data_IF_797971681694
#
_entry.id   IF_797971681694
#
_cell.length_a   1.000
_cell.length_b   1.000
_cell.length_c   1.000
_cell.angle_alpha   90.00
_cell.angle_beta   90.00
_cell.angle_gamma   90.00
#
_symmetry.space_group_name_H-M   'P 1'
#
loop_
_entity.id
_entity.type
_entity.pdbx_description
1 polymer ?
#
# COMPACT_ATOMS: atom_id res chain seq x y z
N UNK A 1 -6.47 18.79 7.33
CA UNK A 1 -6.90 18.78 8.09
C UNK A 1 -5.53 17.62 9.19
N UNK A 2 -5.00 17.80 10.40
CA UNK A 2 -3.92 16.61 10.58
C UNK A 2 -4.65 15.50 11.76
N UNK A 3 -4.23 14.30 11.24
CA UNK A 3 -4.77 13.06 11.49
C UNK A 3 -3.51 12.00 12.01
N UNK A 4 -3.85 11.59 13.02
CA UNK A 4 -3.15 10.48 13.96
C UNK A 4 -4.31 8.61 13.89
N UNK A 5 -3.42 8.04 12.62
CA UNK A 5 -3.65 6.73 12.82
C UNK A 5 -2.99 6.00 13.29
N UNK A 6 -3.47 5.00 14.40
CA UNK A 6 -2.46 4.11 15.43
C UNK A 6 -3.38 3.01 15.68
N UNK A 7 -2.31 1.88 15.92
CA UNK A 7 -3.00 0.74 16.28
C UNK A 7 -2.21 0.36 17.51
N UNK A 8 -2.37 -0.54 18.52
CA UNK A 8 -1.47 -1.52 19.49
C UNK A 8 -1.24 -3.11 19.21
N UNK A 9 -2.24 -3.44 17.59
CA UNK A 9 -2.48 -4.72 17.74
C UNK A 9 -4.34 -5.40 18.10
N UNK A 10 -5.24 -4.53 18.36
CA UNK A 10 -6.35 -4.30 18.37
C UNK A 10 -7.09 -3.63 17.32
N UNK A 11 -6.83 -3.63 16.15
CA UNK A 11 -7.52 -2.81 15.62
C UNK A 11 -6.83 -1.14 15.16
N UNK A 12 -7.12 -0.80 13.97
CA UNK A 12 -6.74 0.59 13.80
C UNK A 12 -7.34 2.03 14.10
N UNK A 13 -7.19 2.76 14.92
CA UNK A 13 -7.69 3.88 15.07
C UNK A 13 -7.65 5.07 14.93
N UNK A 14 -7.98 6.05 14.57
CA UNK A 14 -7.89 7.69 13.43
C UNK A 14 -8.60 8.76 14.58
N UNK A 15 -7.75 9.63 15.31
CA UNK A 15 -7.91 10.74 15.66
C UNK A 15 -7.23 12.26 14.82
N UNK A 16 -8.11 12.97 14.84
CA UNK A 16 -8.26 14.39 14.30
C UNK A 16 -7.60 15.51 14.71
N UNK A 17 -6.76 16.27 14.71
CA UNK A 17 -5.98 16.90 15.66
C UNK A 17 -6.97 18.35 15.77
N UNK A 18 -6.86 18.44 16.74
CA UNK A 18 -8.01 20.45 17.04
C UNK A 18 -7.21 20.83 17.56
N UNK A 19 -6.70 22.26 16.48
CA UNK A 19 -5.61 22.75 17.21
C UNK A 19 -6.10 24.06 17.87
N UNK A 20 -7.84 24.09 18.43
CA UNK A 20 -7.99 25.13 19.40
C UNK A 20 -7.64 24.47 20.35
N UNK A 21 -7.69 23.57 20.95
CA UNK A 21 -7.41 22.45 22.03
C UNK A 21 -5.93 21.56 22.29
N UNK A 22 -5.58 21.64 20.86
CA UNK A 22 -4.11 20.93 21.24
C UNK A 22 -4.02 19.69 21.47
N UNK A 23 -5.27 19.01 21.02
CA UNK A 23 -5.48 17.45 21.58
C UNK A 23 -6.33 16.96 19.66
N UNK A 24 -5.56 15.42 20.22
CA UNK A 24 -6.10 14.61 19.41
C UNK A 24 -7.40 13.83 19.47
N UNK A 25 -8.33 14.14 18.45
CA UNK A 25 -10.00 13.45 19.07
C UNK A 25 -9.99 12.31 18.03
N UNK A 26 -10.64 11.22 19.02
CA UNK A 26 -11.08 10.11 18.47
C UNK A 26 -12.34 10.57 16.92
N UNK A 27 -12.21 10.27 16.10
CA UNK A 27 -12.67 10.73 14.78
C UNK A 27 -13.58 8.96 14.24
N UNK A 28 -12.56 8.15 14.46
CA UNK A 28 -13.11 6.41 13.68
C UNK A 28 -12.33 5.43 14.68
N UNK A 29 -13.16 4.52 14.64
CA UNK A 29 -12.75 3.34 15.66
C UNK A 29 -12.83 2.47 14.66
N UNK A 30 -11.57 1.42 15.01
CA UNK A 30 -11.60 0.26 14.33
C UNK A 30 -12.02 -0.17 11.98
N UNK A 31 -10.71 1.38 11.93
CA UNK A 31 -10.86 1.30 10.51
C UNK A 31 -10.94 -0.01 10.02
N UNK A 32 -11.21 -0.40 8.84
CA UNK A 32 -10.78 -1.28 7.99
C UNK A 32 -10.78 -0.93 6.78
N UNK A 33 -9.91 -1.59 5.71
CA UNK A 33 -10.14 -1.06 3.88
C UNK A 33 -11.43 -1.81 3.60
N UNK A 34 -12.00 -1.35 3.18
CA UNK A 34 -13.37 -1.35 2.20
C UNK A 34 -12.76 -2.92 1.24
N UNK A 35 -14.02 -3.76 0.50
CA UNK A 35 -13.38 -5.37 0.56
C UNK A 35 -13.02 -5.26 -0.89
N UNK A 36 -13.53 -4.31 -1.75
CA UNK A 36 -12.82 -4.11 -3.22
C UNK A 36 -12.75 -2.40 -3.08
N UNK A 37 -11.74 -2.29 -4.16
CA UNK A 37 -11.33 -0.95 -4.26
C UNK A 37 -11.68 -0.90 -6.27
N UNK A 38 -11.32 0.30 -6.66
CA UNK A 38 -10.84 1.01 -8.20
C UNK A 38 -9.92 1.87 -8.61
N UNK A 39 -9.20 1.70 -7.51
CA UNK A 39 -8.31 2.23 -7.54
C UNK A 39 -6.88 1.65 -7.62
N UNK A 40 -5.51 2.16 -8.17
CA UNK A 40 -4.22 1.57 -8.32
C UNK A 40 -3.42 3.00 -8.03
N UNK A 41 -2.51 2.99 -7.22
CA UNK A 41 -1.20 3.86 -6.81
C UNK A 41 0.33 3.45 -7.39
N UNK A 42 0.72 4.16 -8.32
CA UNK A 42 1.79 4.03 -8.44
C UNK A 42 2.51 4.38 -9.18
N UNK A 43 3.79 5.27 -9.47
CA UNK A 43 4.63 6.16 -10.33
C UNK A 43 4.84 5.75 -11.65
N UNK A 44 3.55 6.01 -12.53
CA UNK A 44 3.81 5.40 -14.26
C UNK A 44 5.26 5.77 -14.75
N UNK A 45 5.28 7.02 -14.19
CA UNK A 45 6.67 7.32 -14.68
C UNK A 45 7.76 6.39 -15.14
N UNK A 46 8.14 5.72 -13.82
CA UNK A 46 9.28 4.36 -14.24
C UNK A 46 8.36 3.32 -15.01
N UNK A 47 7.17 3.30 -15.57
CA UNK A 47 6.75 1.94 -16.63
C UNK A 47 7.68 1.32 -17.17
N UNK A 48 8.86 2.06 -17.92
CA UNK A 48 9.70 1.22 -18.29
C UNK A 48 10.86 0.15 -17.77
N UNK A 49 11.03 0.81 -16.55
CA UNK A 49 11.59 0.51 -15.39
C UNK A 49 11.11 -0.37 -14.62
N UNK A 50 9.69 -1.27 -14.94
CA UNK A 50 9.15 -1.69 -13.91
C UNK A 50 9.36 -3.64 -14.31
N UNK A 51 9.16 -4.43 -13.57
CA UNK A 51 9.11 -5.79 -13.52
C UNK A 51 7.98 -6.05 -14.89
N UNK A 52 8.08 -7.16 -15.56
CA UNK A 52 6.75 -7.46 -16.38
C UNK A 52 5.49 -7.74 -15.76
N UNK A 53 5.22 -8.50 -14.58
CA UNK A 53 4.67 -8.44 -13.70
C UNK A 53 3.52 -7.02 -13.23
N UNK A 54 4.19 -6.58 -12.89
CA UNK A 54 3.54 -4.90 -12.70
C UNK A 54 3.39 -4.71 -13.72
N UNK A 55 3.84 -4.33 -15.18
CA UNK A 55 3.41 -3.69 -16.58
C UNK A 55 2.25 -4.43 -16.79
N UNK A 56 2.13 -5.58 -16.62
CA UNK A 56 1.02 -6.47 -16.75
C UNK A 56 -0.09 -5.95 -15.91
N UNK A 57 0.16 -5.98 -14.62
CA UNK A 57 -1.46 -5.22 -13.82
C UNK A 57 -1.46 -3.96 -14.32
N UNK A 58 -0.71 -3.10 -14.45
CA UNK A 58 -0.97 -1.76 -14.93
C UNK A 58 -1.97 -1.66 -16.13
N UNK A 59 -1.47 -2.55 -17.11
CA UNK A 59 -2.38 -2.90 -18.46
C UNK A 59 -3.87 -3.65 -17.98
N UNK A 60 -3.92 -4.69 -17.08
CA UNK A 60 -4.73 -5.35 -16.67
C UNK A 60 -5.82 -3.93 -16.16
N UNK A 61 -5.39 -3.79 -15.41
CA UNK A 61 -6.39 -2.25 -14.23
C UNK A 61 -6.68 -0.93 -15.66
N UNK A 62 -6.16 -0.63 -16.45
CA UNK A 62 -6.54 0.44 -17.75
C UNK A 62 -7.38 -0.05 -19.08
N UNK A 63 -7.64 -2.29 -18.78
CA UNK A 63 -8.47 -2.66 -20.01
C UNK A 63 -10.21 -2.41 -19.45
N UNK A 64 -10.59 -2.05 -20.52
CA UNK A 64 -11.89 -1.60 -20.29
C UNK A 64 -13.06 -3.51 -20.35
N UNK A 65 -13.66 -4.06 -18.80
CA UNK A 65 -14.02 -5.10 -18.59
C UNK A 65 -15.28 -5.21 -17.65
N UNK A 66 -16.93 -4.82 -17.92
CA UNK A 66 -17.57 -4.70 -17.12
C UNK A 66 -17.76 -5.91 -16.25
N UNK A 67 -17.20 -7.14 -16.28
CA UNK A 67 -17.38 -8.70 -15.40
C UNK A 67 -16.33 -8.13 -14.69
N UNK A 68 -15.38 -7.58 -14.72
CA UNK A 68 -14.53 -7.19 -13.07
C UNK A 68 -14.71 -5.95 -13.19
N UNK A 69 -15.38 -5.03 -13.21
CA UNK A 69 -15.79 -3.48 -13.28
C UNK A 69 -14.90 -2.54 -13.29
N UNK A 70 -13.45 -2.67 -14.92
CA UNK A 70 -12.41 -2.04 -15.20
C UNK A 70 -13.09 -1.18 -15.87
N UNK A 71 -12.54 -0.03 -16.16
CA UNK A 71 -11.12 0.26 -15.63
C UNK A 71 -10.58 0.77 -14.61
N UNK A 72 -9.69 0.79 -13.51
CA UNK A 72 -9.23 1.69 -12.11
C UNK A 72 -9.03 2.45 -12.95
N UNK A 73 -9.22 3.41 -11.65
CA UNK A 73 -8.40 5.27 -11.45
C UNK A 73 -7.20 4.69 -10.82
N UNK A 74 -6.18 5.21 -11.82
CA UNK A 74 -4.64 6.08 -11.68
C UNK A 74 -5.26 6.91 -10.27
N UNK A 75 -4.14 7.00 -9.35
CA UNK A 75 -3.81 7.66 -8.46
C UNK A 75 -2.73 8.00 -7.54
N UNK A 76 -1.82 8.92 -7.76
CA UNK A 76 -0.70 8.69 -7.30
C UNK A 76 -0.42 10.49 -6.75
N UNK A 77 -0.29 9.86 -5.41
CA UNK A 77 0.12 11.10 -5.11
C UNK A 77 1.51 12.08 -4.86
N UNK A 78 2.32 10.50 -4.56
CA UNK A 78 3.51 10.67 -4.18
C UNK A 78 4.26 10.72 -2.52
N UNK A 79 3.07 10.36 -2.09
CA UNK A 79 3.86 10.26 -0.12
C UNK A 79 3.32 9.43 0.19
N UNK A 80 3.68 8.15 0.27
CA UNK A 80 3.96 7.04 1.29
C UNK A 80 2.13 6.87 2.10
N UNK A 81 2.54 7.86 2.83
CA UNK A 81 1.53 8.15 3.91
C UNK A 81 0.41 8.84 3.57
N UNK A 82 0.15 9.74 2.75
CA UNK A 82 -0.85 10.06 1.87
C UNK A 82 -1.86 9.13 0.66
N UNK A 83 -1.19 8.20 0.13
CA UNK A 83 -1.39 7.07 -0.76
C UNK A 83 -2.17 5.90 -0.10
N UNK A 84 -1.44 5.70 1.01
CA UNK A 84 -1.57 4.41 1.87
C UNK A 84 -3.29 5.14 2.71
N UNK A 85 -3.24 6.32 2.93
CA UNK A 85 -4.33 6.52 3.67
C UNK A 85 -5.54 6.77 3.09
N UNK A 86 -5.41 7.07 2.04
CA UNK A 86 -6.60 7.21 0.56
C UNK A 86 -6.91 6.06 0.80
N UNK A 87 -6.01 4.58 0.46
CA UNK A 87 -6.51 3.47 -0.07
C UNK A 87 -7.08 2.99 1.55
N UNK A 88 -6.76 3.26 2.80
CA UNK A 88 -7.34 2.39 3.86
C UNK A 88 -8.66 3.28 3.40
N UNK A 89 -9.14 4.26 3.45
CA UNK A 89 -10.33 4.62 3.28
C UNK A 89 -11.26 4.47 2.38
N UNK A 90 -10.74 4.35 0.72
CA UNK A 90 -11.45 4.08 -0.41
C UNK A 90 -10.96 2.36 -1.29
N UNK A 91 -10.49 1.51 -0.39
CA UNK A 91 -9.48 0.48 -1.01
C UNK A 91 -9.06 0.63 -2.47
N UNK A 92 -8.31 -0.36 -3.16
CA UNK A 92 -7.28 -0.15 -4.02
C UNK A 92 -6.17 -0.79 -3.88
N UNK A 93 -5.21 -0.52 -4.04
CA UNK A 93 -4.06 -1.22 -3.97
C UNK A 93 -3.07 0.09 -4.26
N UNK A 94 -1.62 -0.24 -3.67
CA UNK A 94 -0.23 0.88 -3.22
C UNK A 94 0.38 0.29 -3.84
N UNK A 95 1.05 0.86 -4.85
CA UNK A 95 2.30 -0.12 -5.37
C UNK A 95 4.07 0.28 -5.58
N UNK A 96 4.68 -0.14 -4.70
CA UNK A 96 6.26 0.56 -4.83
C UNK A 96 6.65 -0.27 -5.51
N UNK A 97 6.93 -1.01 -6.68
CA UNK A 97 8.07 -1.60 -7.27
C UNK A 97 9.56 -1.35 -6.71
N UNK A 98 10.37 -2.61 -7.39
CA UNK A 98 11.85 -2.26 -7.70
C UNK A 98 11.71 -1.41 -8.70
N UNK A 99 12.90 -1.02 -9.52
CA UNK A 99 13.36 -0.22 -10.76
C UNK A 99 14.73 -0.63 -11.18
N UNK A 100 14.82 -0.81 -12.69
CA UNK A 100 16.08 -1.02 -12.72
C UNK A 100 17.20 -0.42 -12.26
N UNK A 101 16.77 0.77 -11.78
CA UNK A 101 18.15 1.66 -11.02
C UNK A 101 17.70 1.43 -9.50
N UNK A 102 16.55 1.19 -8.96
CA UNK A 102 16.98 0.71 -7.79
C UNK A 102 16.50 -0.60 -7.50
N UNK A 103 17.01 -2.04 -7.44
CA UNK A 103 16.92 -3.19 -7.71
C UNK A 103 15.84 -3.72 -6.50
N UNK A 104 16.49 -3.03 -5.20
CA UNK A 104 16.03 -3.81 -3.89
C UNK A 104 14.84 -2.76 -3.20
N UNK A 105 13.95 -1.96 -4.46
CA UNK A 105 13.43 -0.63 -4.09
C UNK A 105 14.02 0.41 -3.15
N UNK A 106 12.94 1.48 -3.02
CA UNK A 106 13.53 3.09 -2.12
C UNK A 106 13.01 2.73 -0.80
N UNK A 107 12.32 2.26 -0.48
CA UNK A 107 11.15 2.03 0.80
C UNK A 107 12.22 1.50 1.86
N UNK A 108 12.33 1.93 2.98
CA UNK A 108 13.07 1.35 4.00
C UNK A 108 12.61 0.32 5.03
N UNK A 109 12.67 -0.94 5.22
CA UNK A 109 11.79 -2.08 5.55
C UNK A 109 11.22 -1.50 7.29
N UNK A 110 12.23 -1.21 8.21
CA UNK A 110 12.08 -1.01 9.68
C UNK A 110 10.84 0.38 9.87
N UNK A 111 11.28 1.81 9.14
CA UNK A 111 10.55 2.27 9.44
C UNK A 111 9.01 3.20 8.43
N UNK A 112 9.43 2.18 7.02
CA UNK A 112 8.35 2.66 6.20
C UNK A 112 7.51 1.47 5.59
N UNK A 113 8.26 -0.14 5.82
CA UNK A 113 7.09 -0.78 5.07
C UNK A 113 6.41 -1.30 6.89
N UNK A 114 7.37 -1.98 7.44
CA UNK A 114 6.86 -2.42 8.60
C UNK A 114 5.88 -1.85 8.99
N UNK A 115 5.62 -0.93 9.70
CA UNK A 115 4.50 0.06 10.15
C UNK A 115 3.19 0.22 9.27
N UNK A 116 3.71 0.55 8.27
CA UNK A 116 2.39 0.78 6.92
C UNK A 116 2.21 -0.77 7.01
N UNK A 117 2.63 -1.98 6.90
CA UNK A 117 2.20 -3.40 7.09
C UNK A 117 1.55 -3.90 8.12
N UNK A 118 1.98 -3.21 9.36
CA UNK A 118 1.00 -3.47 10.82
C UNK A 118 0.07 -2.75 10.74
N UNK A 119 -0.22 -1.56 10.54
CA UNK A 119 -1.46 -0.77 10.28
C UNK A 119 -2.44 -1.69 9.10
N UNK A 120 -1.82 -1.63 8.16
CA UNK A 120 -2.55 -2.77 7.19
C UNK A 120 -2.81 -4.06 7.15
N UNK A 121 -2.40 -4.72 7.84
CA UNK A 121 -2.85 -6.28 8.19
C UNK A 121 -3.67 -6.13 9.54
N UNK A 122 -3.66 -4.90 10.45
CA UNK A 122 -4.66 -4.48 11.61
C UNK A 122 -5.95 -3.95 11.02
N UNK A 123 -6.53 -3.11 10.34
CA UNK A 123 -7.11 -3.27 8.99
C UNK A 123 -7.77 -3.96 7.80
N UNK A 124 -7.60 -5.76 8.17
CA UNK A 124 -7.75 -6.34 7.44
C UNK A 124 -7.26 -6.35 5.73
N UNK A 125 -6.53 -5.21 5.72
CA UNK A 125 -5.35 -5.71 4.66
C UNK A 125 -4.55 -7.21 4.40
N UNK A 126 -3.58 -6.64 3.14
CA UNK A 126 -2.10 -7.32 3.44
C UNK A 126 -1.34 -6.75 2.83
N UNK A 127 0.21 -6.80 3.30
CA UNK A 127 1.19 -6.01 2.53
C UNK A 127 1.74 -7.41 2.25
N UNK A 128 2.65 -6.76 0.91
CA UNK A 128 4.00 -8.09 0.55
C UNK A 128 4.35 -7.26 -0.26
N UNK A 129 5.80 -8.15 -0.51
CA UNK A 129 6.87 -7.37 -1.24
C UNK A 129 7.15 -8.37 -2.48
N UNK A 130 5.41 -8.67 -2.81
CA UNK A 130 5.42 -9.73 -4.09
C UNK A 130 5.80 -11.24 -4.31
N UNK A 131 6.53 -11.52 -2.71
CA UNK A 131 6.36 -13.00 -2.63
C UNK A 131 6.46 -13.61 -1.07
N UNK A 132 6.98 -12.65 -0.22
CA UNK A 132 6.58 -12.92 1.11
C UNK A 132 6.01 -11.71 1.87
N UNK A 133 5.24 -12.13 3.16
CA UNK A 133 4.32 -11.41 4.24
C UNK A 133 5.89 -10.11 4.86
N UNK A 134 5.06 -8.63 4.46
CA UNK A 134 6.10 -7.78 4.63
C UNK A 134 6.63 -7.57 6.60
N UNK A 135 6.05 -8.44 7.05
CA UNK A 135 6.34 -8.48 8.77
C UNK A 135 7.12 -9.75 9.16
N UNK A 136 7.13 -10.75 8.29
CA UNK A 136 7.78 -12.00 7.96
C UNK A 136 9.55 -11.76 8.34
N UNK A 137 9.42 -10.41 7.61
CA UNK A 137 11.17 -10.41 7.40
C UNK A 137 12.13 -9.99 8.07
N UNK A 138 12.59 -10.64 8.39
CA UNK A 138 14.23 -10.07 9.11
C UNK A 138 14.99 -9.24 8.66
N UNK A 139 15.36 -7.86 9.28
CA UNK A 139 15.95 -7.11 8.96
C UNK A 139 17.40 -7.28 9.29
N UNK A 140 18.49 -7.49 8.49
CA UNK A 140 19.50 -7.73 8.53
C UNK A 140 20.24 -6.62 8.96
N UNK A 141 20.33 -5.20 8.17
CA UNK A 141 20.51 -4.06 8.47
C UNK A 141 19.47 -2.74 8.72
N UNK A 142 19.85 -1.45 9.38
CA UNK A 142 18.69 -0.56 10.01
C UNK A 142 17.95 -0.28 8.57
N UNK A 143 19.37 0.86 7.75
CA UNK A 143 18.57 0.98 6.07
C UNK A 143 18.04 0.12 5.33
N UNK A 144 18.02 -1.02 5.41
CA UNK A 144 17.27 -2.10 4.33
C UNK A 144 16.37 -1.58 3.77
N UNK A 145 16.68 -1.60 2.45
CA UNK A 145 15.62 -1.43 1.46
C UNK A 145 15.52 -2.69 1.32
N UNK A 146 13.79 -3.03 0.95
CA UNK A 146 13.85 -4.23 0.28
C UNK A 146 12.38 -3.96 -0.35
N UNK A 147 12.53 -4.86 -1.41
CA UNK A 147 11.62 -5.55 -2.55
C UNK A 147 12.46 -6.93 -3.34
N UNK A 148 12.27 -7.89 -2.72
CA UNK A 148 13.72 -9.18 -3.50
C UNK A 148 13.30 -9.40 -4.33
N UNK A 149 14.19 -8.81 -5.61
CA UNK A 149 14.36 -9.71 -7.02
C UNK A 149 13.23 -8.85 -8.05
N UNK A 150 13.26 -9.59 -9.30
CA UNK A 150 12.61 -8.89 -10.62
C UNK A 150 10.75 -8.88 -10.27
N UNK A 151 10.38 -9.10 -8.94
CA UNK A 151 8.67 -9.09 -8.78
C UNK A 151 8.60 -7.82 -7.35
N UNK A 152 9.54 -7.57 -6.52
CA UNK A 152 9.75 -6.92 -5.60
C UNK A 152 8.64 -5.42 -5.59
N UNK A 153 7.55 -5.81 -4.85
CA UNK A 153 6.13 -4.79 -4.93
C UNK A 153 5.99 -4.28 -3.38
N UNK A 154 5.88 -3.38 -2.95
CA UNK A 154 5.42 -3.34 -1.37
C UNK A 154 3.86 -3.10 -1.86
N UNK A 155 3.29 -4.06 -1.79
CA UNK A 155 1.82 -4.11 -2.19
C UNK A 155 1.23 -4.24 -1.04
N UNK A 156 0.05 -2.94 -1.09
CA UNK A 156 -1.36 -3.02 -0.08
C UNK A 156 -2.44 -2.97 -0.67
N UNK A 157 -3.19 -4.04 0.08
CA UNK A 157 -4.37 -4.33 -0.83
C UNK A 157 -5.45 -4.78 0.00
N UNK A 158 -6.67 -4.41 -0.15
CA UNK A 158 -7.86 -4.90 0.48
C UNK A 158 -7.72 -6.29 -0.40
N UNK A 159 -9.17 -7.37 0.93
CA UNK A 159 -9.33 -8.49 0.74
C UNK A 159 -9.89 -8.36 -0.40
N UNK A 160 -9.45 -9.17 -1.27
CA UNK A 160 -9.61 -10.35 -2.50
C UNK A 160 -10.10 -9.21 -3.98
N UNK A 161 -10.17 -9.61 -5.10
CA UNK A 161 -9.88 -8.90 -6.59
C UNK A 161 -8.27 -9.07 -6.95
N UNK A 162 -7.54 -10.13 -7.14
CA UNK A 162 -6.89 -9.89 -8.48
C UNK A 162 -6.09 -11.81 -8.70
N UNK A 163 -5.78 -12.00 -9.66
CA UNK A 163 -5.08 -13.66 -10.03
C UNK A 163 -3.70 -13.60 -9.08
N UNK A 164 -3.81 -14.42 -8.26
CA UNK A 164 -2.84 -15.19 -7.67
C UNK A 164 -1.57 -15.16 -8.39
N UNK A 165 -1.25 -15.27 -9.39
CA UNK A 165 -0.29 -15.32 -10.63
C UNK A 165 0.25 -14.16 -10.94
N UNK A 166 1.58 -13.78 -10.27
CA UNK A 166 2.31 -12.47 -10.70
C UNK A 166 3.80 -13.01 -11.33
#
# INVERSE_FOLDING_TARGET
STMLVYTTGCGVHAFTYDPSLGVFCLCQERMRFPEKGKTYSINEGNYIKFPNGVKKYIKFCQEEDKSTNRPYTSRYIGSLVADFHRNLLKGGIYLYPSTASHPDGKLRLLYECNPMAFLAEQAGGKASDGKERILDIIPETLHQRRSPGLYGVFMIRSRIIAPTSW
#
